data_IF_950035168711
#
_entry.id   IF_950035168711
#
_cell.length_a   1.000
_cell.length_b   1.000
_cell.length_c   1.000
_cell.angle_alpha   90.00
_cell.angle_beta   90.00
_cell.angle_gamma   90.00
#
_symmetry.space_group_name_H-M   'P 1'
#
loop_
_entity.id
_entity.type
_entity.pdbx_description
1 polymer ?
#
# COMPACT_ATOMS: atom_id res chain seq x y z
N UNK A 1 32.62 8.63 -22.99
CA UNK A 1 32.58 7.78 -22.71
C UNK A 1 31.29 6.72 -22.39
N UNK A 2 30.08 6.44 -23.47
CA UNK A 2 28.81 5.55 -23.25
C UNK A 2 29.11 4.12 -22.98
N UNK A 3 28.03 3.65 -21.91
CA UNK A 3 27.93 2.68 -21.83
C UNK A 3 26.34 2.51 -21.45
N UNK A 4 25.33 2.18 -22.58
CA UNK A 4 24.00 1.89 -22.82
C UNK A 4 23.81 0.08 -22.38
N UNK A 5 22.59 0.00 -22.12
CA UNK A 5 21.99 -1.60 -22.33
C UNK A 5 22.21 -2.19 -21.23
N UNK A 6 21.25 -1.64 -20.13
CA UNK A 6 20.65 -2.92 -19.37
C UNK A 6 19.18 -2.37 -18.95
N UNK A 7 18.06 -2.36 -19.60
CA UNK A 7 16.70 -2.63 -19.20
C UNK A 7 15.88 -2.42 -20.12
N UNK A 8 16.37 -3.73 -21.15
CA UNK A 8 15.05 -4.25 -22.41
C UNK A 8 15.10 -5.46 -22.55
N UNK A 9 14.33 -5.90 -21.08
CA UNK A 9 14.27 -7.64 -20.93
C UNK A 9 12.97 -7.73 -20.13
N UNK A 10 12.11 -7.04 -20.15
CA UNK A 10 11.10 -7.10 -19.52
C UNK A 10 9.93 -6.29 -20.66
N UNK A 11 10.02 -7.02 -21.54
CA UNK A 11 8.87 -6.73 -22.46
C UNK A 11 7.62 -7.33 -22.46
N UNK A 12 6.80 -6.17 -22.71
CA UNK A 12 5.46 -7.03 -24.13
C UNK A 12 5.00 -8.77 -23.50
N UNK A 13 4.48 -8.39 -22.09
CA UNK A 13 3.61 -9.51 -22.01
C UNK A 13 2.04 -9.43 -21.29
N UNK A 14 1.54 -8.31 -21.29
CA UNK A 14 -0.44 -8.15 -21.07
C UNK A 14 -1.22 -8.13 -23.13
N UNK A 15 -0.69 -9.38 -23.31
CA UNK A 15 -1.45 -9.65 -24.61
C UNK A 15 -2.87 -8.78 -24.15
N UNK A 16 -2.60 -7.89 -24.93
CA UNK A 16 -4.37 -6.91 -24.94
C UNK A 16 -4.81 -7.87 -26.32
N UNK A 17 -6.05 -9.26 -26.06
CA UNK A 17 -5.97 -9.55 -26.63
C UNK A 17 -7.19 -9.07 -27.66
N UNK A 18 -6.51 -8.01 -29.14
CA UNK A 18 -7.52 -8.11 -30.21
C UNK A 18 -8.42 -8.74 -30.73
N UNK A 19 -9.68 -8.78 -29.83
CA UNK A 19 -10.91 -9.45 -30.28
C UNK A 19 -11.67 -8.92 -31.52
N UNK A 20 -11.09 -9.25 -32.63
CA UNK A 20 -12.11 -8.57 -33.86
C UNK A 20 -13.62 -9.46 -33.62
N UNK A 21 -14.53 -8.77 -33.43
CA UNK A 21 -15.94 -8.73 -33.52
C UNK A 21 -16.46 -8.14 -34.45
N UNK A 22 -17.46 -8.68 -35.02
CA UNK A 22 -18.02 -8.72 -36.80
C UNK A 22 -18.72 -6.73 -36.94
N UNK A 23 -18.33 -6.43 -37.91
CA UNK A 23 -18.75 -5.28 -38.40
C UNK A 23 -20.24 -5.67 -38.61
N UNK A 24 -21.38 -5.10 -38.00
CA UNK A 24 -22.55 -4.55 -38.58
C UNK A 24 -23.34 -4.11 -37.25
N UNK A 25 -22.95 -3.04 -37.18
CA UNK A 25 -23.88 -2.28 -35.63
C UNK A 25 -23.10 -0.98 -35.31
N UNK A 26 -22.32 -0.22 -36.16
CA UNK A 26 -21.21 0.46 -35.68
C UNK A 26 -21.75 2.20 -36.24
N UNK A 27 -22.35 2.54 -35.21
CA UNK A 27 -22.49 4.19 -35.96
C UNK A 27 -22.21 5.02 -34.18
N UNK A 28 -22.68 4.39 -33.11
CA UNK A 28 -22.96 4.59 -31.64
C UNK A 28 -21.72 3.62 -30.41
N UNK A 29 -22.01 2.32 -30.88
CA UNK A 29 -20.81 1.69 -30.13
C UNK A 29 -19.47 1.91 -30.54
N UNK A 30 -18.69 2.36 -31.57
CA UNK A 30 -18.09 3.01 -31.94
C UNK A 30 -17.33 4.14 -31.31
N UNK A 31 -18.07 4.91 -31.02
CA UNK A 31 -17.56 6.07 -30.98
C UNK A 31 -17.33 5.92 -29.32
N UNK A 32 -17.31 5.06 -28.38
CA UNK A 32 -17.09 5.08 -27.09
C UNK A 32 -16.69 3.23 -26.73
N UNK A 33 -16.72 2.88 -27.51
CA UNK A 33 -15.81 1.16 -27.20
C UNK A 33 -14.56 1.40 -26.16
N UNK A 34 -13.83 2.21 -26.66
CA UNK A 34 -12.68 2.13 -25.61
C UNK A 34 -12.98 2.51 -24.15
N UNK A 35 -14.56 3.39 -23.76
CA UNK A 35 -14.65 3.74 -22.42
C UNK A 35 -15.07 2.41 -21.87
N UNK A 36 -16.11 1.58 -22.71
CA UNK A 36 -17.33 0.61 -22.05
C UNK A 36 -15.67 -0.41 -22.11
N UNK A 37 -14.45 -0.67 -22.73
CA UNK A 37 -13.34 -1.10 -22.50
C UNK A 37 -12.52 -1.01 -21.22
N UNK A 38 -12.34 0.09 -20.95
CA UNK A 38 -11.88 0.98 -19.96
C UNK A 38 -12.82 0.02 -18.52
N UNK A 39 -14.02 0.50 -18.55
CA UNK A 39 -15.00 0.10 -17.98
C UNK A 39 -14.96 -1.51 -17.48
N UNK A 40 -15.45 -2.54 -18.45
CA UNK A 40 -14.70 -3.71 -18.23
C UNK A 40 -13.49 -3.94 -17.67
N UNK A 41 -11.99 -3.41 -17.89
CA UNK A 41 -11.30 -3.50 -17.19
C UNK A 41 -10.80 -3.18 -15.87
N UNK A 42 -11.44 -1.70 -15.50
CA UNK A 42 -11.75 -1.78 -14.21
C UNK A 42 -12.28 -2.30 -13.16
N UNK A 43 -13.28 -3.21 -13.66
CA UNK A 43 -14.02 -4.37 -12.63
C UNK A 43 -13.42 -5.29 -12.74
N UNK A 44 -12.47 -5.94 -13.45
CA UNK A 44 -11.80 -6.94 -13.60
C UNK A 44 -10.47 -6.82 -12.49
N UNK A 45 -10.19 -5.70 -12.67
CA UNK A 45 -8.96 -4.56 -11.76
C UNK A 45 -9.23 -5.01 -10.33
N UNK A 46 -10.57 -4.76 -9.92
CA UNK A 46 -11.57 -4.27 -8.72
C UNK A 46 -11.22 -5.91 -8.19
N UNK A 47 -11.83 -6.32 -9.19
CA UNK A 47 -12.10 -8.03 -8.51
C UNK A 47 -10.78 -8.85 -8.18
N UNK A 48 -9.49 -8.05 -8.92
CA UNK A 48 -8.36 -9.07 -8.90
C UNK A 48 -7.30 -8.20 -7.32
N UNK A 49 -7.40 -6.74 -7.43
CA UNK A 49 -7.45 -6.20 -5.73
C UNK A 49 -8.24 -6.57 -4.70
N UNK A 50 -9.74 -7.04 -4.60
CA UNK A 50 -10.05 -7.41 -3.43
C UNK A 50 -9.89 -8.73 -3.40
N UNK A 51 -9.49 -10.04 -4.19
CA UNK A 51 -8.24 -10.93 -3.80
C UNK A 51 -6.89 -10.67 -3.33
N UNK A 52 -6.48 -9.81 -4.00
CA UNK A 52 -5.13 -9.64 -3.61
C UNK A 52 -4.92 -8.90 -1.86
N UNK A 53 -6.17 -8.16 -1.67
CA UNK A 53 -6.80 -7.43 -0.23
C UNK A 53 -6.99 -8.88 0.83
N UNK A 54 -7.62 -9.70 -0.09
CA UNK A 54 -7.83 -10.98 1.28
C UNK A 54 -7.05 -11.55 1.49
N UNK A 55 -5.46 -12.09 0.37
CA UNK A 55 -4.76 -12.74 0.16
C UNK A 55 -3.83 -12.11 1.48
N UNK A 56 -3.41 -10.71 1.41
CA UNK A 56 -2.60 -9.77 2.26
C UNK A 56 -3.03 -9.84 3.39
N UNK A 57 -4.64 -10.14 3.92
CA UNK A 57 -5.04 -9.86 5.25
C UNK A 57 -4.49 -11.35 5.87
N UNK A 58 -5.07 -12.30 4.92
CA UNK A 58 -4.66 -14.00 5.28
C UNK A 58 -3.20 -14.01 5.48
N UNK A 59 -2.36 -13.39 4.73
CA UNK A 59 -0.67 -13.11 5.24
C UNK A 59 -0.65 -12.77 6.54
N UNK A 60 -1.08 -11.67 6.70
CA UNK A 60 -0.88 -10.43 8.00
C UNK A 60 -1.08 -11.68 9.19
N UNK A 61 -2.74 -12.35 8.92
CA UNK A 61 -3.41 -13.31 10.28
C UNK A 61 -1.89 -14.57 10.57
N UNK A 62 -1.57 -15.39 9.46
CA UNK A 62 -0.82 -15.74 9.29
C UNK A 62 0.79 -15.25 10.16
N UNK A 63 1.24 -14.23 9.50
CA UNK A 63 2.50 -13.43 10.31
C UNK A 63 2.01 -13.41 12.01
N UNK A 64 1.10 -13.20 12.79
CA UNK A 64 0.70 -12.63 13.81
C UNK A 64 0.72 -14.00 14.37
N UNK A 65 0.30 -15.22 14.08
CA UNK A 65 0.34 -16.23 14.19
C UNK A 65 1.58 -16.99 14.61
N UNK A 66 2.34 -16.90 13.94
CA UNK A 66 4.26 -17.40 13.51
C UNK A 66 5.07 -16.67 14.42
N UNK A 67 4.85 -15.21 14.62
CA UNK A 67 5.46 -14.32 15.58
C UNK A 67 4.92 -14.58 17.08
N UNK A 68 4.10 -14.56 17.11
CA UNK A 68 3.52 -15.06 18.44
C UNK A 68 3.77 -13.42 19.42
N UNK A 69 3.78 -14.06 21.06
CA UNK A 69 3.80 -13.08 21.79
C UNK A 69 5.16 -12.45 21.76
N UNK A 70 6.05 -11.34 22.44
CA UNK A 70 7.10 -11.14 22.46
C UNK A 70 7.46 -11.43 23.77
N UNK A 71 8.62 -11.84 24.24
CA UNK A 71 9.28 -11.99 25.17
C UNK A 71 9.41 -11.54 26.08
N UNK A 72 9.31 -11.41 27.43
CA UNK A 72 8.98 -10.65 28.89
C UNK A 72 9.56 -9.60 29.06
N UNK A 73 10.81 -10.15 28.15
CA UNK A 73 12.45 -9.30 28.81
C UNK A 73 12.21 -8.03 27.85
N UNK A 74 11.90 -8.18 26.62
CA UNK A 74 11.20 -6.58 25.87
C UNK A 74 10.04 -5.71 26.58
N UNK A 75 9.30 -6.26 27.34
CA UNK A 75 8.81 -5.23 28.71
C UNK A 75 9.29 -4.31 29.08
N UNK A 76 9.50 -2.74 28.65
CA UNK A 76 10.07 -1.53 29.55
C UNK A 76 9.57 -1.71 31.02
N UNK A 77 10.63 -1.38 31.92
CA UNK A 77 10.76 -1.32 33.39
C UNK A 77 11.33 0.26 33.37
N UNK A 78 10.90 0.65 34.68
CA UNK A 78 11.47 2.03 34.98
C UNK A 78 12.38 1.78 35.40
N UNK A 79 13.19 0.63 35.88
CA UNK A 79 14.75 0.46 36.20
C UNK A 79 15.56 0.42 35.43
N UNK A 80 14.80 0.59 33.74
CA UNK A 80 15.58 0.07 32.59
C UNK A 80 16.00 1.69 32.16
N UNK A 81 15.61 2.92 32.87
CA UNK A 81 16.10 4.25 32.65
C UNK A 81 17.27 4.24 33.28
N UNK A 82 17.56 3.95 34.48
CA UNK A 82 18.88 3.59 34.85
C UNK A 82 20.45 2.75 34.44
N UNK A 83 19.45 1.72 33.40
CA UNK A 83 20.29 0.81 32.84
C UNK A 83 20.65 2.29 31.13
N UNK A 84 20.24 3.33 31.62
CA UNK A 84 20.51 3.69 30.05
C UNK A 84 19.24 3.55 28.35
N UNK A 85 18.92 3.07 28.89
CA UNK A 85 17.72 1.70 27.83
C UNK A 85 16.86 3.15 27.23
N UNK A 86 16.26 2.65 26.33
CA UNK A 86 15.39 3.98 25.76
C UNK A 86 13.88 3.53 26.35
N UNK A 87 14.34 3.93 27.14
CA UNK A 87 12.34 3.89 27.53
C UNK A 87 12.02 5.43 27.46
N UNK A 88 10.92 5.46 26.56
CA UNK A 88 10.23 7.09 26.52
C UNK A 88 9.32 7.34 27.57
N UNK A 89 8.39 8.40 27.66
CA UNK A 89 7.70 8.88 28.52
C UNK A 89 6.48 7.27 28.71
N UNK A 90 6.35 6.76 27.90
CA UNK A 90 5.47 5.28 27.98
C UNK A 90 5.88 3.60 28.27
N UNK A 91 6.01 3.56 29.30
CA UNK A 91 6.78 1.95 29.85
C UNK A 91 5.81 1.04 29.59
N UNK A 92 4.65 1.70 28.67
CA UNK A 92 3.36 0.31 28.38
C UNK A 92 4.29 -0.87 27.16
N UNK A 93 4.71 -0.03 25.94
CA UNK A 93 5.46 -0.58 24.60
C UNK A 93 6.37 -1.61 24.74
N UNK A 94 7.04 -2.65 24.17
CA UNK A 94 8.10 -3.35 24.37
C UNK A 94 9.11 -2.59 23.30
N UNK A 95 10.38 -2.85 23.33
CA UNK A 95 11.48 -2.38 22.39
C UNK A 95 11.55 -2.69 21.02
N UNK A 96 10.59 -2.43 20.34
CA UNK A 96 10.79 -3.40 19.13
C UNK A 96 11.42 -2.66 17.98
N UNK A 97 11.80 -1.46 18.14
CA UNK A 97 12.38 -0.12 17.34
C UNK A 97 14.13 0.15 17.97
N UNK A 98 14.14 -0.71 18.79
CA UNK A 98 15.12 0.24 19.53
C UNK A 98 16.71 -0.56 19.50
N UNK A 99 17.12 -1.69 18.45
CA UNK A 99 18.23 -2.43 19.00
C UNK A 99 19.26 -1.74 18.76
N UNK A 100 19.47 -0.95 18.45
CA UNK A 100 20.54 0.28 18.29
C UNK A 100 21.21 1.02 19.88
N UNK A 101 19.47 1.98 19.53
CA UNK A 101 19.96 2.34 21.28
C UNK A 101 20.42 1.48 22.31
N UNK A 102 19.95 -0.05 22.13
CA UNK A 102 19.54 -1.19 23.47
C UNK A 102 21.27 -1.30 23.49
N UNK A 103 22.23 -1.58 22.33
CA UNK A 103 23.20 -1.98 22.24
C UNK A 103 24.41 -0.70 22.47
N UNK A 104 24.05 0.85 22.38
CA UNK A 104 24.65 1.14 22.89
C UNK A 104 24.66 1.88 24.18
N UNK A 105 23.16 1.47 25.02
CA UNK A 105 23.13 1.43 26.27
C UNK A 105 24.46 0.26 27.09
N UNK A 106 23.96 -0.99 26.38
CA UNK A 106 24.71 -1.90 26.77
C UNK A 106 26.44 -1.47 26.67
N UNK A 107 26.82 -0.80 25.50
CA UNK A 107 28.38 -0.96 25.58
C UNK A 107 28.96 0.36 26.36
N UNK A 108 28.15 1.27 26.66
CA UNK A 108 28.79 2.41 27.76
C UNK A 108 28.48 1.75 29.06
N UNK A 109 28.39 0.74 29.99
CA UNK A 109 28.26 0.29 30.51
C UNK A 109 29.55 -0.62 30.77
N UNK A 110 30.07 -0.96 29.89
CA UNK A 110 31.51 -1.92 29.42
C UNK A 110 32.21 -1.82 30.55
N UNK A 111 32.90 -0.14 30.58
CA UNK A 111 34.41 -0.06 31.33
C UNK A 111 33.84 0.52 32.58
N UNK A 112 32.70 -0.59 33.54
CA UNK A 112 32.07 0.19 34.77
C UNK A 112 31.28 -1.40 35.13
N UNK A 113 31.64 -2.70 34.22
CA UNK A 113 30.76 -3.66 34.79
C UNK A 113 31.77 -4.10 36.45
N UNK A 114 33.08 -4.04 36.85
CA UNK A 114 33.49 -4.53 38.34
C UNK A 114 32.92 -3.99 39.52
N UNK A 115 32.22 -2.63 39.14
CA UNK A 115 31.02 -2.23 39.91
C UNK A 115 29.80 -2.78 40.14
N UNK A 116 28.89 -3.36 41.43
CA UNK A 116 27.58 -4.15 41.13
C UNK A 116 26.87 -3.44 40.67
N UNK A 117 26.54 -2.29 41.04
CA UNK A 117 25.31 -1.63 40.33
C UNK A 117 25.26 -1.21 38.69
N UNK A 118 26.23 -1.21 38.17
CA UNK A 118 26.25 -0.93 36.84
C UNK A 118 26.45 -2.68 36.45
N UNK A 119 26.57 -3.38 36.84
CA UNK A 119 26.91 -4.91 36.36
C UNK A 119 25.89 -5.50 36.38
N UNK A 120 24.25 -5.13 37.04
CA UNK A 120 23.12 -5.50 36.91
C UNK A 120 22.20 -4.59 36.17
N UNK A 121 22.82 -3.31 35.30
CA UNK A 121 22.40 -2.59 34.69
C UNK A 121 22.86 -3.31 33.39
N UNK A 122 23.97 -3.78 33.01
CA UNK A 122 24.48 -4.11 31.78
C UNK A 122 23.85 -5.23 31.94
N UNK A 123 23.61 -6.28 32.61
CA UNK A 123 23.26 -7.59 32.60
C UNK A 123 21.90 -7.32 31.95
N UNK A 124 20.86 -6.40 32.62
CA UNK A 124 19.71 -5.79 32.02
C UNK A 124 19.56 -5.44 30.19
N UNK A 125 20.79 -4.80 30.05
CA UNK A 125 21.09 -4.54 28.48
C UNK A 125 20.96 -5.59 27.90
N UNK A 126 22.27 -6.28 28.42
CA UNK A 126 22.69 -8.06 27.65
C UNK A 126 21.11 -8.72 27.10
N UNK A 127 20.16 -8.78 28.42
CA UNK A 127 19.45 -9.61 28.49
C UNK A 127 17.99 -9.16 27.15
N UNK A 128 18.09 -7.45 27.68
CA UNK A 128 16.97 -7.02 26.37
C UNK A 128 17.33 -6.98 25.08
N UNK A 129 19.05 -6.79 24.80
CA UNK A 129 19.49 -7.02 23.59
C UNK A 129 19.80 -8.67 22.70
N UNK A 130 19.40 -9.55 23.73
CA UNK A 130 19.61 -10.84 23.58
C UNK A 130 18.42 -11.49 23.04
N UNK A 131 16.97 -10.77 23.53
CA UNK A 131 15.79 -10.98 23.46
C UNK A 131 15.13 -10.20 21.65
N UNK A 132 15.65 -9.18 21.76
CA UNK A 132 15.02 -8.22 20.72
C UNK A 132 15.85 -8.82 19.59
N UNK A 133 17.08 -9.13 19.57
CA UNK A 133 17.72 -10.15 18.23
C UNK A 133 17.12 -11.10 18.05
N UNK A 134 16.67 -12.15 19.36
CA UNK A 134 16.01 -13.20 18.95
C UNK A 134 14.72 -12.75 18.03
N UNK A 135 13.95 -12.29 18.89
CA UNK A 135 12.38 -11.81 18.77
C UNK A 135 12.46 -11.19 16.78
N UNK A 136 13.51 -9.99 16.33
CA UNK A 136 13.81 -9.99 15.23
C UNK A 136 14.13 -11.11 14.07
N UNK A 137 14.87 -11.83 14.42
CA UNK A 137 15.21 -13.12 13.63
C UNK A 137 13.83 -14.04 13.47
N UNK A 138 13.06 -13.87 14.41
CA UNK A 138 11.83 -14.84 14.60
C UNK A 138 10.67 -13.99 13.81
N UNK A 139 10.85 -12.67 14.04
CA UNK A 139 9.69 -11.82 13.17
C UNK A 139 10.30 -11.71 11.52
N UNK A 140 11.83 -12.17 11.39
CA UNK A 140 12.12 -11.97 9.29
C UNK A 140 11.76 -13.16 9.13
N UNK A 141 12.08 -14.33 9.60
CA UNK A 141 11.57 -15.53 9.28
C UNK A 141 9.96 -15.95 9.28
N UNK A 142 8.85 -15.80 10.39
CA UNK A 142 7.56 -15.12 10.28
C UNK A 142 6.45 -14.45 9.05
N UNK A 143 7.54 -13.48 8.55
CA UNK A 143 7.11 -12.90 7.52
C UNK A 143 7.76 -13.68 6.28
N UNK A 144 9.19 -14.01 5.95
CA UNK A 144 8.85 -14.91 4.89
C UNK A 144 8.46 -16.06 4.66
N UNK A 145 7.58 -16.70 6.12
CA UNK A 145 7.07 -17.58 5.58
C UNK A 145 5.32 -17.35 5.45
N UNK A 146 5.31 -16.68 6.05
CA UNK A 146 3.39 -15.86 5.89
C UNK A 146 3.59 -15.38 4.52
N UNK A 147 4.44 -15.50 3.63
CA UNK A 147 4.58 -14.17 2.14
C UNK A 147 3.72 -13.01 2.33
N UNK A 148 3.77 -12.26 3.93
CA UNK A 148 3.39 -11.13 3.81
C UNK A 148 3.75 -10.06 3.21
N UNK A 149 5.06 -9.73 2.65
CA UNK A 149 5.45 -8.62 2.15
C UNK A 149 5.17 -8.75 0.42
N UNK A 150 5.37 -9.91 0.24
CA UNK A 150 4.79 -10.01 -1.50
C UNK A 150 3.00 -10.06 -1.78
N UNK A 151 2.50 -10.36 -0.70
CA UNK A 151 0.83 -9.94 -0.68
C UNK A 151 0.60 -8.73 -0.64
N UNK A 152 1.31 -8.07 0.28
CA UNK A 152 0.71 -7.00 0.71
C UNK A 152 1.42 -6.16 -0.70
N UNK A 153 2.40 -6.28 -1.50
CA UNK A 153 2.88 -5.25 -2.95
C UNK A 153 1.86 -5.65 -4.05
N UNK A 154 1.69 -6.96 -3.26
CA UNK A 154 0.54 -7.57 -4.47
C UNK A 154 -0.76 -6.52 -4.73
N UNK A 155 -1.30 -6.45 -3.22
CA UNK A 155 -2.42 -5.96 -2.78
C UNK A 155 -2.34 -4.04 -3.78
N UNK A 156 -0.80 -3.34 -3.31
CA UNK A 156 -0.49 -2.42 -3.91
C UNK A 156 -0.69 -2.21 -5.27
N UNK A 157 -0.06 -2.90 -5.84
CA UNK A 157 -0.07 -3.07 -7.54
C UNK A 157 -1.30 -3.50 -7.81
N UNK A 158 -2.44 -4.23 -6.96
CA UNK A 158 -3.16 -4.16 -7.77
C UNK A 158 -4.09 -2.88 -7.68
N UNK A 159 -3.85 -2.25 -6.23
CA UNK A 159 -4.45 -1.23 -6.48
C UNK A 159 -4.44 0.21 -7.11
N UNK A 160 -3.37 0.10 -7.96
CA UNK A 160 -2.20 1.25 -8.45
C UNK A 160 -2.99 0.87 -9.80
N UNK A 161 -3.03 -0.38 -10.35
CA UNK A 161 -3.32 -0.76 -11.64
C UNK A 161 -4.65 -0.43 -11.74
N UNK A 162 -5.58 -0.51 -10.95
CA UNK A 162 -7.09 0.28 -10.68
C UNK A 162 -6.98 1.51 -10.83
N UNK A 163 -6.19 2.42 -10.10
CA UNK A 163 -6.29 4.03 -10.07
C UNK A 163 -5.79 3.86 -11.50
N UNK A 164 -4.91 3.60 -12.19
CA UNK A 164 -4.39 3.77 -13.47
C UNK A 164 -5.31 3.89 -14.65
N UNK A 165 -6.38 3.02 -14.18
CA UNK A 165 -8.03 2.66 -15.39
C UNK A 165 -8.94 3.88 -14.74
N UNK A 166 -9.00 3.91 -13.77
CA UNK A 166 -9.60 5.13 -13.10
C UNK A 166 -9.19 6.46 -13.78
N UNK A 167 -7.90 6.96 -13.18
CA UNK A 167 -7.49 7.85 -14.17
C UNK A 167 -7.74 7.86 -15.57
N UNK A 168 -7.26 7.09 -16.49
CA UNK A 168 -7.96 6.55 -17.54
C UNK A 168 -9.57 7.00 -18.24
N UNK A 169 -10.40 6.86 -17.35
CA UNK A 169 -11.71 7.06 -17.36
C UNK A 169 -11.87 8.44 -17.70
N UNK A 170 -11.38 9.42 -16.40
CA UNK A 170 -11.54 10.08 -15.78
C UNK A 170 -10.62 10.92 -16.76
N UNK A 171 -10.11 11.01 -17.78
CA UNK A 171 -9.32 11.55 -18.94
C UNK A 171 -10.33 11.15 -19.89
N UNK A 172 -11.08 9.90 -20.40
CA UNK A 172 -11.61 9.81 -21.17
C UNK A 172 -12.95 10.47 -21.60
N UNK A 173 -13.10 11.45 -22.54
CA UNK A 173 -13.94 12.05 -23.35
C UNK A 173 -15.16 11.74 -23.50
N UNK A 174 -16.21 11.11 -23.52
CA UNK A 174 -17.62 10.38 -24.19
C UNK A 174 -18.01 11.38 -25.20
N UNK A 175 -18.23 10.72 -26.38
CA UNK A 175 -19.01 11.06 -27.17
C UNK A 175 -20.90 10.92 -27.71
N UNK A 176 -21.45 9.99 -26.88
CA UNK A 176 -22.91 9.59 -26.92
C UNK A 176 -23.34 9.42 -25.34
N UNK A 177 -24.74 9.58 -25.24
CA UNK A 177 -25.05 10.41 -23.77
C UNK A 177 -25.02 8.78 -23.39
N UNK A 178 -24.54 7.70 -23.83
CA UNK A 178 -24.69 6.46 -22.87
C UNK A 178 -22.98 6.01 -22.01
N UNK A 179 -21.79 7.04 -23.28
CA UNK A 179 -20.97 7.07 -22.66
C UNK A 179 -20.58 8.16 -21.52
N UNK A 180 -21.86 9.12 -21.43
CA UNK A 180 -21.72 10.15 -21.01
C UNK A 180 -22.37 9.33 -19.15
N UNK A 181 -23.33 8.83 -19.05
CA UNK A 181 -23.77 8.05 -18.43
C UNK A 181 -23.22 7.02 -17.64
N UNK A 182 -22.17 5.84 -18.42
CA UNK A 182 -21.35 5.03 -17.56
C UNK A 182 -20.53 6.17 -17.27
N UNK A 183 -19.90 6.61 -17.60
CA UNK A 183 -18.75 7.69 -17.23
C UNK A 183 -19.30 7.96 -15.60
N UNK A 184 -20.17 8.73 -15.59
CA UNK A 184 -21.07 9.46 -14.51
C UNK A 184 -21.60 8.08 -12.99
N UNK A 185 -21.52 7.09 -13.79
CA UNK A 185 -22.18 5.69 -12.54
C UNK A 185 -20.60 5.26 -12.00
N UNK A 186 -19.30 5.64 -12.90
CA UNK A 186 -18.49 5.49 -12.14
C UNK A 186 -18.12 6.63 -11.54
N UNK A 187 -17.74 7.89 -11.54
CA UNK A 187 -17.64 9.00 -10.56
C UNK A 187 -18.72 9.05 -9.43
N UNK A 188 -19.43 8.70 -9.76
CA UNK A 188 -20.95 8.99 -8.35
C UNK A 188 -19.92 8.13 -7.25
N UNK A 189 -19.23 7.16 -7.27
CA UNK A 189 -18.91 6.48 -6.51
C UNK A 189 -17.59 7.07 -5.47
N UNK A 190 -17.19 8.49 -6.24
CA UNK A 190 -16.20 9.71 -5.47
C UNK A 190 -16.63 10.31 -5.72
N UNK A 191 -18.09 10.73 -5.30
CA UNK A 191 -18.61 12.07 -5.50
C UNK A 191 -19.52 11.77 -4.19
N UNK A 192 -19.64 10.85 -3.79
CA UNK A 192 -20.96 11.00 -2.59
C UNK A 192 -20.60 11.49 -1.17
N UNK A 193 -22.01 12.29 -0.84
CA UNK A 193 -23.03 13.05 0.23
C UNK A 193 -21.78 12.75 1.61
N UNK A 194 -20.41 13.67 1.35
CA UNK A 194 -20.49 14.24 2.55
C UNK A 194 -20.50 15.73 2.14
N UNK A 195 -20.88 16.60 3.24
CA UNK A 195 -20.86 18.12 2.98
C UNK A 195 -19.33 18.74 2.25
N UNK A 196 -18.68 18.33 2.60
CA UNK A 196 -17.62 18.58 1.73
C UNK A 196 -17.11 17.65 0.25
N UNK A 197 -16.97 17.36 -0.78
CA UNK A 197 -16.02 17.02 -1.68
C UNK A 197 -14.60 17.19 -1.26
N UNK A 198 -13.66 15.97 -1.33
CA UNK A 198 -12.77 15.13 -0.73
C UNK A 198 -11.70 15.41 -2.29
N UNK A 199 -10.71 15.64 -2.15
CA UNK A 199 -9.39 16.16 -3.33
C UNK A 199 -9.68 15.48 -4.32
N UNK A 200 -10.18 14.02 -4.38
CA UNK A 200 -10.55 13.01 -5.64
C UNK A 200 -11.84 13.34 -6.15
N UNK A 201 -12.44 13.08 -5.15
CA UNK A 201 -13.68 13.35 -5.91
C UNK A 201 -13.98 14.83 -6.59
N UNK A 202 -13.39 16.07 -6.28
CA UNK A 202 -13.38 17.44 -6.86
C UNK A 202 -12.76 17.00 -8.62
N UNK A 203 -11.93 16.11 -8.22
CA UNK A 203 -11.06 15.97 -10.12
C UNK A 203 -12.12 14.92 -10.91
N UNK A 204 -12.65 14.54 -10.01
CA UNK A 204 -13.59 13.72 -11.07
C UNK A 204 -15.35 14.65 -11.29
N UNK A 205 -15.09 15.76 -10.54
CA UNK A 205 -16.48 17.00 -10.33
C UNK A 205 -16.33 17.70 -11.73
N UNK A 206 -14.99 18.17 -11.29
CA UNK A 206 -14.17 18.84 -12.90
C UNK A 206 -14.11 18.35 -14.02
N UNK A 207 -13.53 16.99 -14.06
CA UNK A 207 -13.71 15.86 -15.42
C UNK A 207 -15.13 16.45 -15.66
N UNK A 208 -16.36 15.86 -14.79
CA UNK A 208 -17.49 15.70 -15.72
C UNK A 208 -17.72 17.00 -16.06
N UNK A 209 -17.54 17.74 -15.48
CA UNK A 209 -18.49 19.42 -16.05
C UNK A 209 -17.59 19.31 -17.24
N UNK A 210 -16.30 19.72 -17.15
CA UNK A 210 -15.58 19.55 -18.15
C UNK A 210 -16.17 19.06 -19.46
N UNK A 211 -16.49 17.98 -19.48
CA UNK A 211 -17.37 17.20 -20.82
C UNK A 211 -18.68 17.99 -20.84
N UNK A 212 -18.97 17.90 -20.17
CA UNK A 212 -20.72 18.69 -20.10
C UNK A 212 -20.73 20.13 -20.72
N UNK A 213 -19.74 20.90 -20.93
CA UNK A 213 -19.64 22.49 -20.80
C UNK A 213 -20.05 22.93 -22.62
N UNK A 214 -19.33 21.85 -23.43
CA UNK A 214 -19.02 21.81 -25.11
C UNK A 214 -20.34 21.69 -25.44
N UNK A 215 -21.27 21.06 -24.65
CA UNK A 215 -22.61 20.00 -24.99
C UNK A 215 -23.71 21.32 -24.79
N UNK A 216 -23.56 22.49 -23.93
CA UNK A 216 -24.25 23.46 -23.66
C UNK A 216 -24.16 24.79 -24.28
N UNK A 217 -23.05 24.71 -24.95
CA UNK A 217 -22.53 25.79 -25.81
C UNK A 217 -23.44 25.85 -27.31
N UNK A 218 -24.81 26.59 -27.22
CA UNK A 218 -25.61 26.12 -29.01
C UNK A 218 -24.47 27.11 -30.16
N UNK A 219 -24.21 26.61 -30.54
CA UNK A 219 -23.42 27.14 -31.83
C UNK A 219 -24.33 28.70 -31.91
N UNK A 220 -23.46 29.60 -31.58
CA UNK A 220 -23.42 31.10 -31.94
C UNK A 220 -22.72 31.25 -33.34
N UNK A 221 -23.74 30.78 -34.10
CA UNK A 221 -23.53 31.40 -35.27
C UNK A 221 -24.16 32.99 -36.16
#
# INVERSE_FOLDING_TARGET
MAAPTRRALFGAGLAVAAISAPAAAFGTAAEDAALFTLIRALKAAGDAHAQADVASTAAYQRYKQLLGQPPGALRKRTSDWFAGLPVGDDVSEPFYGDLDACLAARDALLPRLHYPIPAAHHARCVEVVGALTAYRKRAQAAEREANAVAAEAAAEHALEAEDAILDQIRAYRPKTREGFAAKAEVAARFIDDQDALNAYGTKWAQAILADVQPMRSPLSS
#
